data_IF_423336744405
#
_entry.id   IF_423336744405
#
_cell.length_a   1.000
_cell.length_b   1.000
_cell.length_c   1.000
_cell.angle_alpha   90.00
_cell.angle_beta   90.00
_cell.angle_gamma   90.00
#
_symmetry.space_group_name_H-M   'P 1'
#
loop_
_entity.id
_entity.type
_entity.pdbx_description
1 polymer ?
#
# COMPACT_ATOMS: atom_id res chain seq x y z
N UNK A 1 22.31 -6.00 -8.86
CA UNK A 1 21.37 -5.75 -7.69
C UNK A 1 21.95 -6.91 -6.79
N UNK A 2 21.54 -6.48 -5.43
CA UNK A 2 21.69 -7.63 -4.43
C UNK A 2 20.01 -8.36 -4.18
N UNK A 3 20.56 -9.90 -4.41
CA UNK A 3 19.49 -10.57 -4.24
C UNK A 3 18.48 -10.36 -2.81
N UNK A 4 17.37 -10.11 -3.14
CA UNK A 4 16.28 -9.95 -2.39
C UNK A 4 15.49 -10.97 -1.89
N UNK A 5 14.60 -11.22 -0.95
CA UNK A 5 13.49 -12.33 -0.56
C UNK A 5 12.75 -11.98 -1.02
N UNK A 6 11.23 -12.56 -0.18
CA UNK A 6 9.74 -12.48 -0.93
C UNK A 6 9.30 -11.42 -1.05
N UNK A 7 8.36 -10.81 -2.42
CA UNK A 7 7.89 -9.76 -2.08
C UNK A 7 6.67 -9.69 -1.27
N UNK A 8 6.36 -8.36 -1.06
CA UNK A 8 5.12 -8.35 -0.20
C UNK A 8 3.77 -8.62 -0.66
N UNK A 9 4.01 -8.73 -2.01
CA UNK A 9 2.42 -9.66 -2.22
C UNK A 9 2.54 -11.15 -2.15
N UNK A 10 4.02 -11.82 -2.23
CA UNK A 10 4.29 -13.28 -2.22
C UNK A 10 3.93 -13.29 -0.72
N UNK A 11 4.87 -12.48 -0.11
CA UNK A 11 4.30 -12.51 1.65
C UNK A 11 2.79 -12.49 2.59
N UNK A 12 2.45 -11.89 1.97
CA UNK A 12 0.82 -11.26 2.19
C UNK A 12 -0.25 -13.15 1.74
N UNK A 13 0.01 -13.54 0.39
CA UNK A 13 -0.39 -14.43 -0.13
C UNK A 13 -0.39 -15.50 0.26
N UNK A 14 0.92 -15.78 1.41
CA UNK A 14 1.03 -17.00 2.39
C UNK A 14 0.55 -16.61 3.41
N UNK A 15 -0.46 -15.58 4.07
CA UNK A 15 -1.12 -15.40 4.87
C UNK A 15 -2.37 -16.09 4.92
N UNK A 16 -3.16 -16.81 5.99
CA UNK A 16 -4.52 -16.42 6.39
C UNK A 16 -5.31 -15.30 6.01
N UNK A 17 -6.47 -15.62 5.06
CA UNK A 17 -7.37 -14.44 4.65
C UNK A 17 -6.36 -13.36 3.72
N UNK A 18 -4.66 -13.90 3.11
CA UNK A 18 -4.64 -13.18 1.95
C UNK A 18 -3.96 -11.47 2.48
N UNK A 19 -4.00 -11.24 3.95
CA UNK A 19 -3.74 -9.95 4.49
C UNK A 19 -2.53 -10.24 5.58
N UNK A 20 -2.13 -9.16 5.84
CA UNK A 20 -1.05 -8.86 7.16
C UNK A 20 -2.62 -8.17 7.72
N UNK A 21 -1.83 -8.54 9.54
CA UNK A 21 -2.63 -7.65 10.55
C UNK A 21 -1.74 -6.30 10.58
N UNK A 22 -2.98 -5.30 11.00
CA UNK A 22 -2.72 -3.98 10.67
C UNK A 22 -1.11 -3.45 11.28
N UNK A 23 -1.07 -4.05 12.76
CA UNK A 23 0.84 -2.96 12.96
C UNK A 23 1.79 -3.57 11.99
N UNK A 24 1.59 -5.19 11.53
CA UNK A 24 2.58 -5.41 10.25
C UNK A 24 2.06 -4.57 9.11
N UNK A 25 1.25 -4.54 8.38
CA UNK A 25 0.95 -3.87 7.50
C UNK A 25 1.73 -2.41 7.50
N UNK A 26 1.27 -1.46 8.97
CA UNK A 26 1.75 -0.35 9.00
C UNK A 26 2.89 0.01 9.24
N UNK A 27 3.70 -0.87 10.12
CA UNK A 27 5.14 -0.64 9.83
C UNK A 27 6.00 -1.17 8.84
N UNK A 28 5.38 -2.09 7.61
CA UNK A 28 5.78 -2.52 6.30
C UNK A 28 5.81 -1.26 5.57
N UNK A 29 4.52 -0.56 5.64
CA UNK A 29 3.69 0.50 5.14
C UNK A 29 4.65 1.92 5.86
N UNK A 30 5.61 1.90 6.34
CA UNK A 30 6.02 2.95 7.01
C UNK A 30 7.63 2.85 6.05
N UNK A 31 8.06 1.96 5.71
CA UNK A 31 9.61 0.99 5.01
C UNK A 31 9.25 1.40 3.46
N UNK A 32 7.89 1.36 3.50
CA UNK A 32 7.81 0.84 1.71
C UNK A 32 7.70 3.11 1.68
N UNK A 33 7.09 3.61 2.47
CA UNK A 33 7.25 5.09 2.19
C UNK A 33 8.68 5.89 2.36
N UNK A 34 9.11 5.16 3.62
CA UNK A 34 10.63 5.68 3.70
C UNK A 34 11.49 5.68 2.44
N UNK A 35 11.72 4.60 1.43
CA UNK A 35 12.20 4.02 0.33
C UNK A 35 11.52 4.53 -0.54
N UNK A 36 10.28 5.13 -0.65
CA UNK A 36 9.59 5.94 -1.92
C UNK A 36 10.15 7.76 -1.59
N UNK A 37 10.16 7.83 -0.32
CA UNK A 37 10.74 9.21 0.23
C UNK A 37 12.42 9.44 -0.35
N UNK A 38 13.08 8.51 -0.21
CA UNK A 38 14.13 8.62 -0.42
C UNK A 38 14.77 8.49 -2.19
N UNK A 39 13.78 8.12 -2.88
CA UNK A 39 13.80 8.50 -4.30
C UNK A 39 13.11 9.64 -4.63
N UNK A 40 12.00 9.84 -4.18
CA UNK A 40 11.85 12.09 -3.89
C UNK A 40 12.49 12.49 -3.44
N UNK A 41 13.55 12.31 -2.51
CA UNK A 41 14.80 13.08 -2.35
C UNK A 41 15.73 13.22 -3.70
N UNK A 42 15.84 11.94 -4.03
CA UNK A 42 16.93 12.40 -5.59
C UNK A 42 16.21 13.13 -6.72
N UNK A 43 14.92 13.46 -6.64
CA UNK A 43 14.31 14.12 -7.75
C UNK A 43 13.71 13.29 -8.37
N UNK A 44 12.88 11.86 -8.20
CA UNK A 44 12.48 10.98 -9.03
C UNK A 44 10.60 11.24 -8.43
N UNK A 45 9.83 10.03 -9.00
CA UNK A 45 8.70 9.62 -8.71
C UNK A 45 8.98 8.28 -9.11
N UNK A 46 8.12 6.86 -8.94
CA UNK A 46 8.50 5.67 -9.40
C UNK A 46 6.98 5.00 -10.24
N UNK A 47 5.78 5.99 -10.06
CA UNK A 47 4.76 5.84 -10.85
C UNK A 47 3.88 4.08 -10.65
N UNK A 48 4.54 3.43 -10.13
CA UNK A 48 4.18 1.77 -9.96
C UNK A 48 3.98 1.07 -8.28
N UNK A 49 4.16 1.81 -7.64
CA UNK A 49 4.10 1.38 -6.16
C UNK A 49 3.01 0.06 -6.34
N UNK A 50 3.61 -0.84 -5.39
CA UNK A 50 2.65 -2.13 -5.57
C UNK A 50 3.13 -2.93 -4.64
N UNK A 51 2.29 -4.42 -3.65
CA UNK A 51 2.97 -5.33 -3.10
C UNK A 51 4.18 -5.52 -3.65
N UNK A 52 3.95 -6.39 -4.82
CA UNK A 52 5.11 -6.98 -5.43
C UNK A 52 6.50 -6.53 -6.13
N UNK A 53 6.16 -4.87 -6.08
CA UNK A 53 7.41 -3.92 -6.52
C UNK A 53 8.31 -3.45 -5.38
N UNK A 54 8.01 -4.80 -3.60
CA UNK A 54 8.53 -4.64 -2.36
C UNK A 54 8.98 -5.51 -1.99
N UNK A 55 10.43 -6.02 -1.37
CA UNK A 55 10.49 -7.07 -0.94
C UNK A 55 11.06 -7.15 -0.15
N UNK A 56 11.07 -7.95 1.00
CA UNK A 56 11.86 -8.28 2.41
C UNK A 56 13.30 -8.89 2.11
N UNK A 57 14.54 -8.66 2.87
CA UNK A 57 15.59 -8.91 3.08
C UNK A 57 15.82 -10.75 3.05
N UNK A 58 16.99 -10.74 2.93
CA UNK A 58 16.67 -12.35 3.33
C UNK A 58 18.13 -12.11 4.55
N UNK A 59 17.63 -13.33 5.34
CA UNK A 59 18.53 -14.09 6.84
C UNK A 59 18.37 -12.80 7.52
N UNK A 60 18.87 -12.03 8.42
CA UNK A 60 18.85 -11.55 9.44
C UNK A 60 18.54 -9.99 8.40
N UNK A 61 18.28 -9.58 7.25
CA UNK A 61 17.53 -8.48 6.60
C UNK A 61 16.15 -8.70 6.46
N UNK A 62 15.35 -10.14 6.97
CA UNK A 62 14.26 -9.90 6.66
C UNK A 62 13.40 -9.11 7.53
N UNK A 63 13.45 -8.06 7.74
CA UNK A 63 12.84 -6.66 8.14
C UNK A 63 13.28 -5.32 7.82
N UNK A 64 14.07 -5.41 6.97
CA UNK A 64 14.27 -4.70 6.10
C UNK A 64 13.29 -4.59 4.48
N UNK A 65 12.61 -3.77 4.07
CA UNK A 65 11.88 -3.82 2.61
C UNK A 65 12.32 -2.83 2.23
N UNK A 66 12.91 -3.22 0.62
CA UNK A 66 13.54 -3.01 -0.40
C UNK A 66 12.49 -2.74 -1.47
N UNK A 67 12.67 -1.66 -1.84
CA UNK A 67 11.60 -0.74 -3.29
C UNK A 67 12.51 -1.12 -4.53
N UNK A 68 11.70 -2.28 -5.45
CA UNK A 68 12.36 -2.86 -6.64
C UNK A 68 11.62 -2.00 -7.90
N UNK A 69 12.19 -2.08 -9.35
CA UNK A 69 11.60 -1.73 -10.53
C UNK A 69 11.23 -0.12 -10.38
N UNK A 70 12.39 0.06 -10.89
CA UNK A 70 12.21 2.08 -10.73
C UNK A 70 12.00 1.89 -12.86
N UNK A 71 11.71 1.18 -13.79
CA UNK A 71 11.66 0.71 -14.96
C UNK A 71 10.13 1.73 -15.42
N UNK A 72 9.19 1.99 -14.37
CA UNK A 72 8.48 3.46 -14.90
C UNK A 72 8.68 4.35 -13.93
N UNK A 73 9.73 5.14 -13.54
CA UNK A 73 10.40 5.81 -12.90
C UNK A 73 10.55 7.17 -13.28
N UNK A 74 10.16 8.12 -12.84
CA UNK A 74 10.73 9.50 -13.88
C UNK A 74 11.40 11.01 -13.13
N UNK A 75 12.29 11.24 -13.27
CA UNK A 75 12.97 12.45 -12.90
C UNK A 75 11.40 13.77 -13.12
N UNK A 76 11.57 14.32 -11.99
CA UNK A 76 10.85 15.56 -11.93
C UNK A 76 11.51 16.67 -11.26
N UNK A 77 12.78 16.63 -11.00
CA UNK A 77 13.87 17.74 -11.42
C UNK A 77 14.37 18.23 -12.18
N UNK A 78 14.73 19.59 -12.73
CA UNK A 78 15.26 20.08 -13.89
C UNK A 78 16.58 19.96 -13.29
N UNK A 79 17.75 20.27 -14.50
CA UNK A 79 19.34 20.44 -14.05
C UNK A 79 19.65 21.65 -13.06
N UNK A 80 18.45 22.77 -12.48
CA UNK A 80 18.73 23.59 -11.46
C UNK A 80 18.17 22.97 -10.23
N UNK A 81 17.59 21.73 -9.99
CA UNK A 81 16.94 21.06 -8.76
C UNK A 81 15.43 21.61 -8.64
N UNK A 82 14.94 22.13 -9.65
CA UNK A 82 13.81 22.74 -9.17
C UNK A 82 12.71 21.79 -9.79
N UNK A 83 11.56 22.00 -9.18
CA UNK A 83 10.50 20.86 -10.09
C UNK A 83 10.29 21.38 -11.47
N UNK A 84 9.81 20.32 -12.53
CA UNK A 84 9.62 20.68 -13.92
C UNK A 84 7.94 21.04 -14.09
N UNK A 85 7.70 22.18 -14.59
CA UNK A 85 6.58 22.78 -15.35
C UNK A 85 6.01 21.29 -15.53
N UNK A 86 4.71 21.72 -14.99
CA UNK A 86 3.47 20.07 -15.39
C UNK A 86 3.32 20.09 -16.91
N UNK A 87 3.11 19.13 -17.30
CA UNK A 87 2.81 18.55 -18.88
C UNK A 87 1.29 18.81 -18.99
N UNK A 88 0.64 19.45 -19.69
CA UNK A 88 -1.00 19.63 -20.65
C UNK A 88 -0.97 18.42 -20.34
N UNK A 89 -0.42 16.93 -20.43
CA UNK A 89 -1.49 15.40 -19.94
C UNK A 89 -0.24 14.36 -19.95
N UNK A 90 -0.88 13.35 -19.83
CA UNK A 90 0.00 12.21 -19.33
C UNK A 90 -0.37 11.14 -19.95
N UNK A 91 0.35 10.17 -19.98
CA UNK A 91 -0.20 8.60 -20.19
C UNK A 91 -0.23 7.76 -18.92
N UNK A 92 -1.61 7.26 -19.24
CA UNK A 92 -1.91 6.41 -17.92
C UNK A 92 -1.11 5.11 -17.91
N UNK A 93 0.30 5.33 -17.07
CA UNK A 93 1.45 3.80 -16.65
C UNK A 93 0.92 3.53 -15.24
N UNK A 94 1.73 2.20 -15.46
CA UNK A 94 1.50 1.61 -14.16
C UNK A 94 0.29 0.73 -13.85
N UNK A 95 0.05 0.04 -12.69
CA UNK A 95 -0.80 -1.05 -12.30
C UNK A 95 -1.86 -0.06 -12.16
N UNK A 96 -3.15 -0.59 -12.87
CA UNK A 96 -4.45 0.13 -13.08
C UNK A 96 -4.75 -0.06 -11.14
N UNK A 97 -4.91 -0.79 -10.37
CA UNK A 97 -5.42 -0.59 -9.05
C UNK A 97 -4.66 0.28 -8.19
N UNK A 98 -3.57 0.53 -8.62
CA UNK A 98 -2.79 1.79 -7.75
C UNK A 98 -2.40 2.26 -7.75
N UNK A 99 -2.57 3.02 -9.25
CA UNK A 99 -2.39 4.33 -10.15
C UNK A 99 -3.16 5.26 -9.33
N UNK A 100 -2.86 6.78 -9.07
CA UNK A 100 -3.43 7.57 -8.55
C UNK A 100 -4.98 8.58 -9.24
N UNK A 101 -5.92 8.98 -8.77
CA UNK A 101 -6.58 9.26 -9.46
C UNK A 101 -6.11 10.39 -10.26
N UNK A 102 -5.52 11.39 -9.99
CA UNK A 102 -4.59 12.20 -11.30
C UNK A 102 -3.60 11.38 -12.32
N UNK A 103 -3.56 10.28 -12.51
CA UNK A 103 -2.84 9.56 -13.33
C UNK A 103 -4.00 8.88 -14.46
N UNK A 104 -5.51 8.45 -13.67
CA UNK A 104 -6.72 8.14 -14.27
C UNK A 104 -7.07 9.50 -15.41
N UNK A 105 -6.47 10.89 -14.50
CA UNK A 105 -7.37 11.89 -15.22
C UNK A 105 -6.43 12.40 -15.96
N UNK A 106 -5.09 11.79 -16.17
CA UNK A 106 -3.97 12.28 -17.32
C UNK A 106 -3.55 13.44 -17.05
N UNK A 107 -3.84 13.98 -15.41
CA UNK A 107 -3.04 14.77 -14.90
C UNK A 107 -1.05 14.28 -14.57
N UNK A 108 -0.53 16.07 -14.85
CA UNK A 108 0.79 15.65 -14.24
C UNK A 108 1.16 14.63 -12.87
N UNK A 109 2.08 14.24 -12.57
CA UNK A 109 1.86 13.29 -11.54
C UNK A 109 3.43 13.96 -10.99
N UNK A 110 3.43 13.71 -9.16
CA UNK A 110 4.24 14.40 -8.34
C UNK A 110 4.19 13.17 -6.97
N UNK A 111 5.38 13.66 -6.40
CA UNK A 111 5.10 13.00 -5.11
C UNK A 111 4.13 12.59 -4.19
N UNK A 112 3.06 13.17 -4.22
CA UNK A 112 1.68 13.21 -4.02
C UNK A 112 1.39 11.95 -4.98
N UNK A 113 1.34 11.77 -6.00
CA UNK A 113 0.57 10.86 -6.77
C UNK A 113 0.93 9.00 -6.22
N UNK A 114 2.48 8.73 -5.31
CA UNK A 114 3.44 7.61 -5.70
C UNK A 114 2.48 7.29 -3.96
N UNK A 115 2.26 8.76 -3.14
CA UNK A 115 1.79 8.87 -1.89
C UNK A 115 0.42 7.92 -2.10
N UNK A 116 -0.72 8.15 -2.59
CA UNK A 116 -1.83 7.77 -3.09
C UNK A 116 -1.97 6.25 -3.43
N UNK A 117 -0.82 6.13 -4.23
CA UNK A 117 -0.75 4.93 -4.87
C UNK A 117 0.00 3.48 -3.31
N UNK A 118 0.73 4.65 -2.66
CA UNK A 118 1.40 3.67 -1.33
C UNK A 118 0.30 3.81 -0.62
N UNK A 119 -1.14 4.59 -0.52
CA UNK A 119 -2.37 4.52 0.26
C UNK A 119 -3.01 2.94 0.18
N UNK A 120 -3.04 2.84 -1.31
CA UNK A 120 -3.76 1.99 -2.09
C UNK A 120 -3.11 0.38 -1.80
N UNK A 121 -1.96 0.54 -1.78
CA UNK A 121 -1.00 -0.67 -1.06
C UNK A 121 -1.37 -0.67 0.04
N UNK A 122 -1.26 -0.18 1.51
CA UNK A 122 -2.10 -0.24 2.50
C UNK A 122 -3.22 -0.63 2.59
N UNK A 123 -4.23 -0.13 2.10
CA UNK A 123 -5.27 -1.03 1.78
C UNK A 123 -5.32 -2.50 1.14
N UNK A 124 -4.95 -2.47 -0.12
CA UNK A 124 -4.87 -3.74 -0.72
C UNK A 124 -4.07 -5.20 0.48
N UNK A 125 -3.10 -4.45 1.26
CA UNK A 125 -2.24 -5.60 2.31
C UNK A 125 -3.17 -5.62 3.88
N UNK A 126 -4.12 -4.94 3.79
CA UNK A 126 -4.72 -5.33 5.09
C UNK A 126 -6.36 -5.49 5.15
N UNK A 127 -6.74 -4.96 4.34
CA UNK A 127 -8.08 -5.15 3.72
C UNK A 127 -8.16 -6.80 3.44
N UNK A 128 -9.17 -7.70 4.14
CA UNK A 128 -9.38 -8.86 3.62
C UNK A 128 -10.47 -9.33 2.19
N UNK A 129 -9.59 -9.68 1.30
CA UNK A 129 -9.98 -9.50 0.04
C UNK A 129 -9.55 -8.40 -0.86
N UNK A 130 -8.62 -7.51 -0.29
CA UNK A 130 -7.98 -6.66 -1.21
C UNK A 130 -8.65 -5.48 -1.40
N UNK A 131 -8.26 -4.37 -2.23
CA UNK A 131 -9.23 -3.24 -2.99
C UNK A 131 -10.40 -3.55 -3.42
N UNK A 132 -11.47 -2.63 -3.13
CA UNK A 132 -13.03 -2.82 -3.52
C UNK A 132 -12.86 -2.86 -5.33
N UNK A 133 -11.92 -2.25 -6.11
CA UNK A 133 -11.94 -2.77 -7.31
C UNK A 133 -10.83 -3.25 -7.66
N UNK A 134 -10.18 -4.34 -7.10
CA UNK A 134 -9.17 -5.05 -7.84
C UNK A 134 -9.22 -5.84 -8.53
N UNK A 135 -10.89 -6.59 -8.56
CA UNK A 135 -11.27 -7.44 -10.13
C UNK A 135 -11.97 -6.12 -10.86
N UNK A 136 -11.62 -5.17 -11.77
CA UNK A 136 -12.00 -3.87 -12.27
C UNK A 136 -11.17 -3.79 -12.98
N UNK A 137 -11.38 -3.95 -14.36
CA UNK A 137 -10.57 -4.11 -15.40
C UNK A 137 -10.60 -2.77 -16.61
N UNK A 138 -11.41 -1.94 -16.47
CA UNK A 138 -11.90 -0.47 -17.10
C UNK A 138 -11.43 0.62 -16.20
N UNK A 139 -10.86 1.44 -16.68
CA UNK A 139 -10.37 2.65 -15.93
C UNK A 139 -11.27 3.64 -15.61
N UNK A 140 -12.27 3.95 -16.34
CA UNK A 140 -13.16 4.78 -15.92
C UNK A 140 -14.08 4.25 -14.29
N UNK A 141 -14.24 3.07 -14.27
CA UNK A 141 -14.84 2.18 -13.31
C UNK A 141 -14.16 1.91 -12.49
N UNK A 142 -12.61 1.98 -12.37
CA UNK A 142 -11.82 2.04 -11.40
C UNK A 142 -11.63 3.44 -11.04
N UNK A 143 -11.82 4.50 -11.77
CA UNK A 143 -11.65 5.79 -11.25
C UNK A 143 -13.27 6.12 -10.43
N UNK A 144 -14.33 5.58 -10.81
CA UNK A 144 -15.22 5.88 -9.26
C UNK A 144 -15.25 5.47 -8.74
N UNK A 145 -14.37 4.27 -8.48
CA UNK A 145 -14.41 3.24 -7.54
C UNK A 145 -13.77 3.97 -6.31
N UNK A 146 -12.58 4.57 -6.79
CA UNK A 146 -11.95 5.46 -6.14
C UNK A 146 -12.45 6.74 -5.89
N UNK A 147 -13.09 6.94 -6.54
CA UNK A 147 -14.03 8.62 -6.40
C UNK A 147 -15.33 8.47 -5.26
N UNK A 148 -16.13 7.53 -5.45
CA UNK A 148 -16.92 6.50 -4.47
C UNK A 148 -16.07 6.30 -2.83
N UNK A 149 -14.62 5.77 -2.70
CA UNK A 149 -14.28 5.67 -1.40
C UNK A 149 -13.84 7.09 -0.91
N UNK A 150 -13.50 8.43 -1.27
CA UNK A 150 -13.73 9.64 -0.92
C UNK A 150 -15.05 10.13 -0.87
N UNK A 151 -15.80 9.87 -0.94
CA UNK A 151 -17.37 10.00 -0.87
C UNK A 151 -18.06 9.41 0.17
N UNK A 152 -18.81 8.08 -0.60
CA UNK A 152 -20.15 7.69 0.18
C UNK A 152 -20.00 6.45 0.56
N UNK A 153 -18.51 5.75 0.70
CA UNK A 153 -18.09 4.48 0.66
C UNK A 153 -17.29 4.47 1.32
N UNK A 154 -16.43 5.44 1.90
CA UNK A 154 -15.32 5.60 2.94
C UNK A 154 -15.45 4.96 4.00
N UNK A 155 -16.50 5.03 4.75
CA UNK A 155 -16.88 4.16 6.25
C UNK A 155 -17.22 2.97 6.18
N UNK A 156 -17.45 2.42 4.87
CA UNK A 156 -17.96 0.90 4.26
C UNK A 156 -16.62 0.22 4.35
N UNK A 157 -15.76 1.41 3.49
CA UNK A 157 -14.41 0.67 3.15
C UNK A 157 -13.38 0.13 4.01
N UNK A 158 -13.21 1.55 5.06
CA UNK A 158 -12.09 1.94 6.01
C UNK A 158 -12.91 1.41 7.45
N UNK A 159 -13.97 1.67 7.32
CA UNK A 159 -14.37 0.75 8.60
C UNK A 159 -14.45 -0.83 9.07
N UNK A 160 -13.99 -1.29 8.44
CA UNK A 160 -13.27 -2.83 8.55
C UNK A 160 -12.21 -3.11 9.76
N UNK A 161 -11.60 -1.55 9.02
CA UNK A 161 -10.21 -2.06 10.24
C UNK A 161 -10.21 -0.63 11.58
N UNK A 162 -9.75 -1.17 12.18
CA UNK A 162 -9.71 -0.80 13.67
C UNK A 162 -9.19 0.61 13.76
N UNK A 163 -8.11 0.77 12.86
CA UNK A 163 -7.23 2.58 12.28
C UNK A 163 -8.50 3.19 11.27
N UNK A 164 -9.51 3.11 10.92
CA UNK A 164 -10.08 3.94 10.09
C UNK A 164 -9.78 5.35 10.42
N UNK A 165 -10.08 5.73 11.30
CA UNK A 165 -9.64 7.52 11.39
C UNK A 165 -8.07 7.70 11.41
N UNK A 166 -7.07 7.04 11.05
CA UNK A 166 -5.78 7.41 10.81
C UNK A 166 -5.67 7.49 9.57
N UNK A 167 -6.68 6.14 8.97
CA UNK A 167 -6.30 6.08 7.16
C UNK A 167 -7.11 7.05 6.82
N UNK A 168 -8.42 7.55 7.57
CA UNK A 168 -9.34 9.09 7.04
C UNK A 168 -7.95 9.99 6.85
N UNK A 169 -7.50 10.64 7.93
CA UNK A 169 -6.53 11.33 7.82
C UNK A 169 -5.79 11.51 7.39
N UNK A 170 -5.26 10.59 6.94
CA UNK A 170 -3.92 10.35 5.87
C UNK A 170 -4.13 10.50 3.93
N UNK A 171 -5.30 9.75 3.84
CA UNK A 171 -6.14 10.26 2.45
C UNK A 171 -6.55 11.26 2.26
N UNK A 172 -7.12 11.78 3.04
CA UNK A 172 -7.92 14.00 3.34
C UNK A 172 -6.33 14.61 3.42
N UNK A 173 -5.21 13.95 3.91
CA UNK A 173 -4.21 14.95 3.54
C UNK A 173 -3.36 15.11 2.33
N UNK A 174 -3.40 13.55 1.81
CA UNK A 174 -2.68 13.65 0.43
C UNK A 174 -3.83 14.40 -0.34
N UNK A 175 -5.18 14.18 -0.22
CA UNK A 175 -6.02 15.16 -1.21
C UNK A 175 -6.06 16.83 -1.25
N UNK A 176 -5.46 16.97 -0.16
CA UNK A 176 -4.88 18.17 0.31
C UNK A 176 -3.76 18.91 -0.95
N UNK A 177 -3.29 17.97 -1.09
CA UNK A 177 -1.98 18.26 -2.17
C UNK A 177 -1.97 18.76 -3.40
N UNK A 178 -1.51 19.46 -3.89
CA UNK A 178 -1.11 19.40 -5.71
C UNK A 178 -0.13 19.12 -5.72
N UNK A 179 0.73 19.31 -7.55
CA UNK A 179 1.75 18.76 -8.01
C UNK A 179 3.18 19.29 -7.60
N UNK A 180 2.62 20.95 -6.94
CA UNK A 180 4.01 21.47 -6.51
C UNK A 180 4.09 21.63 -5.16
N UNK A 181 3.29 20.62 -4.11
CA UNK A 181 3.38 20.69 -2.33
C UNK A 181 4.45 19.56 -2.42
N UNK A 182 4.85 20.21 -1.34
CA UNK A 182 6.06 19.09 -0.38
C UNK A 182 5.33 18.19 0.28
N UNK A 183 5.66 16.85 0.40
CA UNK A 183 4.56 16.17 1.13
C UNK A 183 5.91 15.63 2.89
N UNK A 184 4.31 16.54 3.18
CA UNK A 184 4.73 15.78 4.97
C UNK A 184 4.91 14.76 5.97
N UNK A 185 6.33 13.93 5.34
CA UNK A 185 5.91 12.26 5.27
C UNK A 185 6.23 11.97 6.79
N UNK A 186 6.63 12.73 7.21
CA UNK A 186 6.80 12.47 8.71
C UNK A 186 5.02 12.44 9.53
N UNK A 187 4.04 13.51 9.09
CA UNK A 187 2.83 13.38 9.37
C UNK A 187 2.47 11.95 8.84
N UNK A 188 2.56 11.60 7.92
CA UNK A 188 1.64 10.45 7.25
C UNK A 188 2.65 9.11 8.55
N UNK A 189 3.78 8.73 8.67
CA UNK A 189 4.37 8.36 9.46
C UNK A 189 4.04 8.51 11.01
N UNK A 190 3.44 9.51 11.63
CA UNK A 190 2.94 9.81 13.03
C UNK A 190 1.22 8.75 12.95
N UNK A 191 0.96 8.95 11.54
CA UNK A 191 -0.71 8.22 11.43
C UNK A 191 -0.45 6.92 11.11
N UNK A 192 0.38 6.53 10.28
CA UNK A 192 0.54 5.03 10.44
C UNK A 192 1.10 4.71 11.91
N UNK A 193 1.80 4.85 12.57
CA UNK A 193 2.12 4.49 14.20
C UNK A 193 0.78 4.82 15.00
N UNK A 194 0.25 5.70 15.22
CA UNK A 194 -0.85 5.68 15.71
C UNK A 194 -1.89 4.63 15.43
N UNK A 195 -2.09 4.61 13.97
CA UNK A 195 -2.65 3.34 13.43
C UNK A 195 -2.94 1.54 14.02
N UNK A 196 -1.54 1.66 14.36
CA UNK A 196 -0.66 0.32 14.47
C UNK A 196 -1.03 0.40 16.27
N UNK A 197 -1.22 1.24 17.14
CA UNK A 197 -1.39 1.48 18.18
C UNK A 197 -2.80 1.31 18.45
N UNK A 198 -3.51 1.73 17.64
CA UNK A 198 -5.19 1.93 17.31
C UNK A 198 -6.06 0.56 17.54
N UNK A 199 -5.05 -0.23 16.65
CA UNK A 199 -5.12 -1.65 16.24
C UNK A 199 -4.88 -2.70 17.31
N UNK A 200 -4.21 -2.04 18.60
CA UNK A 200 -4.09 -2.86 19.75
C UNK A 200 -2.40 -3.41 19.60
N UNK A 201 -2.02 -2.88 18.74
CA UNK A 201 -0.09 -3.73 18.45
C UNK A 201 0.94 -2.01 17.90
N UNK A 202 2.43 -2.72 17.73
CA UNK A 202 3.24 -1.51 17.48
C UNK A 202 3.86 -1.81 16.25
N UNK A 203 4.65 -1.16 15.50
CA UNK A 203 5.49 -0.95 14.25
C UNK A 203 6.50 -1.71 14.93
N UNK A 204 7.05 -1.80 15.77
CA UNK A 204 7.85 -2.80 16.80
C UNK A 204 7.75 -4.22 16.58
N UNK A 205 6.36 -4.61 16.94
CA UNK A 205 6.22 -5.98 16.84
C UNK A 205 6.89 -6.61 15.83
N UNK A 206 6.78 -8.23 16.05
CA UNK A 206 7.42 -8.95 15.42
C UNK A 206 6.30 -9.40 13.92
N UNK A 207 6.35 -9.05 12.48
CA UNK A 207 6.12 -8.92 11.25
C UNK A 207 5.35 -10.03 11.18
N UNK A 208 4.23 -10.27 10.51
CA UNK A 208 3.23 -11.41 10.43
C UNK A 208 4.18 -12.66 9.85
N UNK A 209 5.42 -12.37 8.72
CA UNK A 209 5.66 -13.50 7.70
C UNK A 209 7.10 -13.65 9.11
N UNK A 210 7.73 -13.18 10.30
CA UNK A 210 8.50 -13.55 11.18
C UNK A 210 7.68 -14.67 11.66
N UNK A 211 6.72 -14.81 12.67
CA UNK A 211 5.22 -15.45 13.27
C UNK A 211 5.71 -16.79 12.96
N UNK A 212 5.99 -18.12 13.26
CA UNK A 212 5.87 -19.21 12.84
C UNK A 212 4.67 -19.54 12.37
N UNK A 213 4.42 -20.14 11.01
CA UNK A 213 2.72 -20.63 11.10
C UNK A 213 2.82 -22.05 11.84
N UNK A 214 1.50 -21.51 12.72
CA UNK A 214 1.69 -22.79 13.65
C UNK A 214 0.72 -23.68 12.81
N UNK A 215 1.08 -25.41 13.48
CA UNK A 215 0.83 -26.39 12.50
C UNK A 215 -1.32 -25.83 12.03
N UNK A 216 -1.06 -25.98 11.21
CA UNK A 216 -2.59 -26.04 10.96
C UNK A 216 -3.64 -26.72 11.63
N UNK A 217 -4.49 -26.71 12.35
CA UNK A 217 -5.31 -27.53 12.89
C UNK A 217 -6.14 -28.38 11.78
N UNK A 218 -5.98 -29.38 11.06
CA UNK A 218 -7.43 -30.19 10.62
C UNK A 218 -8.23 -30.74 10.80
N UNK A 219 -9.46 -29.81 11.08
CA UNK A 219 -10.35 -30.50 11.97
C UNK A 219 -10.89 -31.63 11.09
N UNK A 220 -10.74 -32.99 11.00
CA UNK A 220 -11.15 -33.89 10.69
C UNK A 220 -12.58 -33.93 11.92
N UNK A 221 -13.75 -33.95 9.95
CA UNK A 221 -15.10 -34.40 10.68
C UNK A 221 -14.92 -35.79 11.24
N UNK A 222 -16.23 -35.45 12.32
CA UNK A 222 -16.45 -36.54 13.24
C UNK A 222 -17.58 -37.49 12.35
N UNK A 223 -16.81 -38.98 11.85
CA UNK A 223 -18.11 -39.51 11.32
C UNK A 223 -19.33 -39.52 12.14
N UNK A 224 -20.38 -39.30 11.97
CA UNK A 224 -21.66 -39.46 12.73
C UNK A 224 -21.54 -41.04 12.64
N UNK A 225 -21.62 -41.87 13.71
CA UNK A 225 -22.46 -42.98 13.73
C UNK A 225 -24.25 -43.30 13.63
N UNK A 226 -24.64 -44.10 12.71
CA UNK A 226 -25.93 -44.31 12.47
C UNK A 226 -26.31 -45.58 13.49
N UNK A 227 -26.77 -45.01 14.48
CA UNK A 227 -27.52 -46.53 15.67
C UNK A 227 -28.38 -46.92 14.37
N UNK A 228 -28.23 -48.27 14.23
CA UNK A 228 -28.68 -49.71 13.89
C UNK A 228 -29.46 -50.16 15.20
N UNK A 229 -31.02 -49.53 14.81
CA UNK A 229 -32.38 -50.69 14.85
C UNK A 229 -33.40 -50.02 14.97
#
# INVERSE_FOLDING_TARGET
MQLVGKSLADLKAARPNKVFTVPTSMGAGIQCLEACEDLHKCGFIHRDLKPSNYACGLGDQKRVVYLLDFGLARKIINVKGELKTPRESVLIKGTLRFISMSCHKRIELGPKDDCESWFYLILDITIPGGLPWKLIDEKDEVLKEKEKMRSEKRDEILGVLSCKEELSKMIDYIDTLKYHDHVDYEYIYKLAEQGAKSAGGDISDLYDWEKAVGPTVTITAKETVKPSN
#
